data_IF_780844516960
#
_entry.id   IF_780844516960
#
_cell.length_a   1.000
_cell.length_b   1.000
_cell.length_c   1.000
_cell.angle_alpha   90.00
_cell.angle_beta   90.00
_cell.angle_gamma   90.00
#
_symmetry.space_group_name_H-M   'P 1'
#
loop_
_entity.id
_entity.type
_entity.pdbx_description
1 polymer ?
#
# COMPACT_ATOMS: atom_id res chain seq x y z
N UNK A 1 -17.90 -0.55 -10.37
CA UNK A 1 -16.40 -0.44 -9.81
C UNK A 1 -16.63 -1.90 -8.87
N UNK A 2 -15.04 -1.98 -8.79
CA UNK A 2 -14.67 -3.41 -8.26
C UNK A 2 -14.82 -3.39 -7.06
N UNK A 3 -15.39 -4.18 -5.62
CA UNK A 3 -15.54 -4.11 -4.42
C UNK A 3 -14.02 -3.83 -3.72
N UNK A 4 -14.11 -3.33 -2.63
CA UNK A 4 -12.77 -2.98 -2.19
C UNK A 4 -12.03 -4.54 -1.45
N UNK A 5 -12.66 -5.38 -1.15
CA UNK A 5 -12.34 -6.94 -0.89
C UNK A 5 -12.11 -7.45 -1.85
N UNK A 6 -12.66 -7.37 -2.79
CA UNK A 6 -12.05 -8.07 -3.90
C UNK A 6 -10.88 -7.64 -4.30
N UNK A 7 -10.59 -5.68 -4.46
CA UNK A 7 -9.51 -5.41 -4.69
C UNK A 7 -8.20 -5.96 -4.14
N UNK A 8 -8.49 -6.03 -2.54
CA UNK A 8 -7.45 -6.51 -1.45
C UNK A 8 -7.51 -8.07 -1.87
N UNK A 9 -8.68 -8.76 -1.71
CA UNK A 9 -7.66 -10.21 -2.57
C UNK A 9 -6.66 -10.46 -3.49
N UNK A 10 -6.92 -9.43 -4.63
CA UNK A 10 -6.35 -9.47 -6.03
C UNK A 10 -4.54 -8.77 -5.34
N UNK A 11 -4.74 -7.78 -4.59
CA UNK A 11 -3.57 -7.06 -3.90
C UNK A 11 -2.48 -8.36 -3.23
N UNK A 12 -2.76 -9.18 -2.65
CA UNK A 12 -2.62 -9.96 -1.50
C UNK A 12 -2.45 -11.58 -2.73
N UNK A 13 -2.89 -11.52 -3.40
CA UNK A 13 -2.58 -12.58 -4.31
C UNK A 13 -0.97 -12.50 -4.93
N UNK A 14 -1.59 -11.07 -5.38
CA UNK A 14 -0.67 -10.82 -6.54
C UNK A 14 0.79 -10.76 -5.82
N UNK A 15 0.83 -10.36 -4.88
CA UNK A 15 2.25 -9.86 -4.23
C UNK A 15 2.88 -11.11 -3.49
N UNK A 16 1.52 -11.81 -2.80
CA UNK A 16 2.10 -13.42 -3.00
C UNK A 16 2.49 -14.44 -3.60
N UNK A 17 2.05 -14.13 -5.28
CA UNK A 17 2.67 -14.68 -5.94
C UNK A 17 4.34 -14.53 -7.10
N UNK A 18 4.43 -13.71 -6.11
CA UNK A 18 5.90 -12.84 -6.64
C UNK A 18 7.09 -13.57 -5.34
N UNK A 19 6.40 -13.82 -4.87
CA UNK A 19 7.66 -14.74 -3.44
C UNK A 19 7.24 -13.54 -2.24
N UNK A 20 6.47 -12.41 -2.25
CA UNK A 20 6.75 -11.13 -1.07
C UNK A 20 5.36 -11.97 0.09
N UNK A 21 5.74 -10.82 0.73
CA UNK A 21 4.31 -11.38 1.78
C UNK A 21 3.53 -10.51 2.11
N UNK A 22 2.31 -10.78 1.35
CA UNK A 22 0.89 -9.41 2.08
C UNK A 22 -0.08 -10.04 2.81
N UNK A 23 -1.33 -9.77 3.55
CA UNK A 23 -2.26 -10.05 4.35
C UNK A 23 -2.74 -8.84 4.33
N UNK A 24 -4.28 -9.05 5.13
CA UNK A 24 -5.38 -8.23 5.35
C UNK A 24 -5.49 -7.91 6.92
N UNK A 25 -5.70 -6.86 7.42
CA UNK A 25 -5.83 -6.47 8.44
C UNK A 25 -7.05 -5.23 8.83
N UNK A 26 -8.06 -5.69 9.77
CA UNK A 26 -8.68 -4.97 10.01
C UNK A 26 -8.50 -4.11 11.41
N UNK A 27 -8.26 -3.02 11.46
CA UNK A 27 -7.72 -1.92 12.69
C UNK A 27 -9.29 -0.92 13.24
N UNK A 28 -9.63 -1.77 14.43
CA UNK A 28 -10.50 -0.44 15.12
C UNK A 28 -10.19 0.85 14.94
N UNK A 29 -11.60 1.89 14.45
CA UNK A 29 -11.19 3.10 14.19
C UNK A 29 -10.60 3.37 12.88
N UNK A 30 -9.29 2.42 12.49
CA UNK A 30 -8.79 3.20 11.59
C UNK A 30 -8.96 2.64 10.19
N UNK A 31 -10.02 1.35 10.07
CA UNK A 31 -10.13 0.95 8.77
C UNK A 31 -9.59 -0.35 8.80
N UNK A 32 -10.17 -1.05 7.12
CA UNK A 32 -9.80 -2.37 6.82
C UNK A 32 -8.14 -1.73 5.36
N UNK A 33 -7.32 -2.38 5.73
CA UNK A 33 -5.90 -2.47 4.89
C UNK A 33 -5.15 -3.18 4.18
N UNK A 34 -4.94 -3.59 3.38
CA UNK A 34 -3.71 -5.03 3.04
C UNK A 34 -2.06 -4.46 3.27
N UNK A 35 -1.88 -5.19 4.13
CA UNK A 35 -0.27 -4.63 4.13
C UNK A 35 0.45 -5.71 3.62
N UNK A 36 1.65 -5.10 3.12
CA UNK A 36 2.68 -5.79 1.86
C UNK A 36 4.20 -5.50 3.00
N UNK A 37 4.85 -6.83 2.26
CA UNK A 37 6.20 -6.84 3.09
C UNK A 37 7.26 -7.61 2.24
N UNK A 38 8.15 -6.96 2.10
CA UNK A 38 9.20 -7.76 0.91
C UNK A 38 9.79 -9.39 1.65
N UNK A 39 9.78 -9.10 3.24
CA UNK A 39 10.60 -10.35 3.49
C UNK A 39 9.94 -10.54 5.07
N UNK A 40 9.70 -12.09 5.30
CA UNK A 40 9.21 -12.80 6.43
C UNK A 40 10.57 -13.75 6.59
N UNK A 41 10.89 -14.12 7.71
CA UNK A 41 11.65 -14.72 8.29
C UNK A 41 11.16 -15.08 9.81
N UNK A 42 10.69 -15.88 10.47
CA UNK A 42 10.52 -16.52 12.18
C UNK A 42 9.56 -15.68 12.21
N UNK A 43 8.98 -15.58 11.39
CA UNK A 43 7.18 -14.60 11.69
C UNK A 43 7.42 -13.10 11.64
N UNK A 44 8.96 -12.87 11.66
CA UNK A 44 9.78 -11.07 11.81
C UNK A 44 9.28 -11.09 10.13
N UNK A 45 8.46 -9.39 10.12
CA UNK A 45 8.43 -8.84 9.10
C UNK A 45 9.73 -7.71 8.69
N UNK A 46 10.33 -7.82 7.80
CA UNK A 46 11.59 -6.58 7.61
C UNK A 46 11.95 -6.71 5.83
N UNK A 47 12.47 -5.28 5.61
CA UNK A 47 12.88 -4.70 4.19
C UNK A 47 11.79 -3.93 3.96
N UNK A 48 11.07 -3.79 2.96
CA UNK A 48 10.47 -2.84 2.42
C UNK A 48 8.92 -3.36 2.76
N UNK A 49 8.46 -2.02 3.21
CA UNK A 49 6.89 -2.14 3.59
C UNK A 49 5.90 -1.24 3.32
N UNK A 50 4.67 -1.56 3.40
CA UNK A 50 3.67 -0.50 3.39
C UNK A 50 2.32 -0.79 3.66
N UNK A 51 1.24 0.03 3.46
CA UNK A 51 -0.25 -0.46 3.32
C UNK A 51 -1.00 -0.04 2.38
N UNK A 52 -2.03 -0.47 1.97
CA UNK A 52 -3.18 0.06 0.98
C UNK A 52 -4.74 0.00 1.66
N UNK A 53 -5.15 1.21 1.86
CA UNK A 53 -6.35 1.47 2.69
C UNK A 53 -7.34 1.27 1.43
N UNK A 54 -8.89 1.99 1.33
CA UNK A 54 -9.56 2.63 1.10
C UNK A 54 -10.58 3.42 2.09
N UNK A 55 -11.09 4.63 2.01
CA UNK A 55 -11.57 5.59 2.99
C UNK A 55 -12.04 6.09 1.42
N UNK A 56 -13.68 6.38 1.91
CA UNK A 56 -14.23 7.23 1.11
C UNK A 56 -14.51 7.00 -0.44
N UNK A 57 -14.17 5.80 -0.79
CA UNK A 57 -13.48 5.52 -2.48
C UNK A 57 -12.50 5.64 -2.67
N UNK A 58 -11.78 6.49 -2.17
CA UNK A 58 -10.59 7.00 -2.38
C UNK A 58 -9.48 5.89 -1.73
N UNK A 59 -8.52 5.25 -2.82
CA UNK A 59 -7.20 4.66 -2.68
C UNK A 59 -6.25 5.35 -1.95
N UNK A 60 -5.57 4.64 -1.09
CA UNK A 60 -4.32 5.65 -0.55
C UNK A 60 -3.05 4.46 -0.05
N UNK A 61 -1.99 4.91 -0.31
CA UNK A 61 -0.99 4.23 0.00
C UNK A 61 -0.59 5.05 1.62
N UNK A 62 0.14 3.77 2.39
CA UNK A 62 0.95 4.70 3.24
C UNK A 62 2.12 3.66 3.86
N UNK A 63 3.20 4.59 3.80
CA UNK A 63 4.25 3.67 4.76
C UNK A 63 3.98 4.11 6.27
N UNK A 64 5.42 3.39 6.22
CA UNK A 64 5.03 2.94 8.17
C UNK A 64 6.40 4.43 8.54
N UNK A 65 6.76 5.38 7.77
CA UNK A 65 7.39 6.19 8.30
C UNK A 65 6.43 7.21 8.82
N UNK A 66 4.88 7.40 8.47
CA UNK A 66 3.75 8.13 8.37
C UNK A 66 4.04 9.32 7.21
N UNK A 67 4.34 8.86 6.16
CA UNK A 67 3.74 9.13 4.56
C UNK A 67 2.67 8.39 4.23
N UNK A 68 1.80 9.46 3.68
CA UNK A 68 1.15 9.03 2.65
C UNK A 68 0.70 9.41 1.43
N UNK A 69 0.23 8.55 0.47
CA UNK A 69 0.33 8.76 -0.92
C UNK A 69 -1.32 8.72 -0.97
N UNK A 70 -2.22 9.56 -2.24
CA UNK A 70 -3.33 9.25 -2.52
C UNK A 70 -3.32 8.74 -4.34
N UNK A 71 -3.91 7.59 -4.21
CA UNK A 71 -3.91 6.86 -5.26
C UNK A 71 -4.86 7.07 -6.17
N UNK A 72 -4.46 7.75 -7.39
CA UNK A 72 -5.30 8.77 -8.50
C UNK A 72 -5.85 8.54 -9.38
N UNK A 73 -7.11 7.87 -10.02
CA UNK A 73 -7.76 7.42 -10.98
C UNK A 73 -7.87 6.02 -11.17
N UNK A 74 -7.75 5.06 -12.14
CA UNK A 74 -7.42 3.64 -12.62
C UNK A 74 -6.27 3.10 -12.59
N UNK A 75 -5.24 3.52 -11.04
CA UNK A 75 -4.22 2.72 -10.60
C UNK A 75 -4.43 1.10 -10.57
N UNK A 76 -3.83 0.24 -11.00
CA UNK A 76 -4.34 -1.11 -10.63
C UNK A 76 -3.36 -1.35 -9.56
N UNK A 77 -3.72 -1.55 -8.95
CA UNK A 77 -3.44 -1.61 -7.28
C UNK A 77 -2.44 -2.94 -7.19
N UNK A 78 -2.77 -4.07 -7.54
CA UNK A 78 -1.75 -5.09 -7.57
C UNK A 78 -0.20 -5.58 -7.84
N UNK A 79 -0.88 -4.41 -9.33
CA UNK A 79 0.66 -4.24 -10.02
C UNK A 79 1.45 -3.03 -9.04
N UNK A 80 0.67 -2.09 -8.62
CA UNK A 80 1.63 -1.35 -8.01
C UNK A 80 2.28 -1.66 -6.50
N UNK A 81 1.58 -2.94 -6.21
CA UNK A 81 1.76 -3.37 -4.47
C UNK A 81 3.40 -4.00 -5.23
N UNK A 82 3.45 -5.02 -5.91
CA UNK A 82 4.60 -5.99 -6.69
C UNK A 82 5.70 -4.71 -7.01
N UNK A 83 5.12 -3.62 -7.88
CA UNK A 83 6.63 -3.21 -8.24
C UNK A 83 7.28 -2.31 -6.63
N UNK A 84 6.53 -1.82 -5.85
CA UNK A 84 6.65 -1.09 -4.85
C UNK A 84 7.84 -1.76 -4.16
N UNK A 85 7.49 -3.08 -4.06
CA UNK A 85 8.45 -4.41 -3.33
C UNK A 85 9.27 -4.60 -3.88
N UNK A 86 9.64 -4.46 -5.03
CA UNK A 86 10.79 -4.94 -5.94
C UNK A 86 11.75 -3.72 -6.06
N UNK A 87 11.08 -2.78 -5.85
CA UNK A 87 12.02 -0.95 -5.88
C UNK A 87 12.89 -1.46 -4.53
N UNK A 88 12.70 -1.94 -3.49
CA UNK A 88 13.94 -1.84 -2.38
C UNK A 88 13.45 -0.65 -1.49
N UNK A 89 12.72 0.08 -1.87
CA UNK A 89 12.58 1.45 -1.69
C UNK A 89 12.45 1.42 0.01
N UNK A 90 12.36 0.40 0.70
CA UNK A 90 12.70 0.60 2.43
C UNK A 90 11.00 0.95 2.65
N UNK A 91 10.98 1.53 3.76
CA UNK A 91 10.06 2.31 4.81
C UNK A 91 9.53 3.78 4.46
N UNK A 92 10.73 4.12 3.56
CA UNK A 92 10.78 5.88 3.78
C UNK A 92 9.42 6.07 2.77
N UNK A 93 9.11 5.25 1.85
CA UNK A 93 8.13 5.54 0.73
C UNK A 93 8.54 5.35 -0.50
N UNK A 94 8.08 5.41 -1.22
CA UNK A 94 8.07 5.03 -3.24
C UNK A 94 9.21 5.99 -4.10
N UNK A 95 10.19 5.28 -4.79
CA UNK A 95 10.90 5.42 -5.71
C UNK A 95 10.44 6.71 -6.39
N UNK A 96 10.70 7.82 -6.79
CA UNK A 96 11.06 8.59 -7.98
C UNK A 96 10.02 8.12 -8.85
N UNK A 97 10.44 6.59 -9.40
CA UNK A 97 10.21 5.88 -10.95
C UNK A 97 8.43 6.08 -10.55
N UNK A 98 8.41 4.89 -9.03
CA UNK A 98 7.27 4.40 -8.84
C UNK A 98 6.00 5.97 -8.78
N UNK A 99 6.48 7.05 -8.39
CA UNK A 99 5.79 8.16 -7.75
C UNK A 99 5.04 8.40 -9.50
N UNK A 100 6.46 9.03 -10.28
CA UNK A 100 5.77 9.05 -11.50
C UNK A 100 4.64 8.19 -12.50
N UNK A 101 4.94 6.66 -12.24
CA UNK A 101 4.81 5.92 -13.37
C UNK A 101 3.13 5.75 -12.50
N UNK A 102 3.05 5.53 -11.45
CA UNK A 102 1.75 5.60 -10.59
C UNK A 102 0.58 6.46 -10.10
N UNK A 103 1.54 7.91 -11.13
CA UNK A 103 0.80 9.57 -10.49
C UNK A 103 0.19 9.43 -8.78
N UNK A 104 1.72 8.78 -8.18
CA UNK A 104 1.26 8.58 -6.67
C UNK A 104 1.13 10.54 -6.11
N UNK A 105 0.31 10.93 -5.53
CA UNK A 105 0.35 12.49 -4.63
C UNK A 105 0.50 12.12 -3.68
N UNK A 106 1.64 12.49 -2.74
CA UNK A 106 1.90 12.65 -1.45
C UNK A 106 1.02 13.64 -0.68
N UNK A 107 0.22 13.25 0.26
CA UNK A 107 -0.27 14.31 1.56
C UNK A 107 0.62 15.23 2.08
N UNK A 108 0.22 15.92 2.59
CA UNK A 108 1.03 16.79 3.43
C UNK A 108 0.26 16.84 4.88
N UNK A 109 0.89 17.23 5.58
CA UNK A 109 0.54 17.05 7.38
C UNK A 109 -0.91 17.80 7.64
N UNK A 110 -1.17 18.60 6.76
CA UNK A 110 -2.92 18.89 6.90
C UNK A 110 -3.61 19.07 6.34
N UNK A 111 -3.65 17.85 4.92
CA UNK A 111 -4.36 16.80 4.69
C UNK A 111 -4.54 15.42 5.59
N UNK A 112 -3.70 14.85 6.02
CA UNK A 112 -3.45 13.66 7.07
C UNK A 112 -4.23 13.74 8.18
N UNK A 113 -5.11 15.26 8.99
CA UNK A 113 -5.38 15.06 9.97
C UNK A 113 -7.01 15.46 9.31
N UNK A 114 -7.40 15.71 7.97
CA UNK A 114 -8.85 15.39 7.10
C UNK A 114 -9.15 14.12 7.26
N UNK A 115 -8.44 13.48 6.87
CA UNK A 115 -8.18 11.93 6.48
C UNK A 115 -8.34 10.91 7.46
N UNK A 116 -8.31 11.34 8.59
CA UNK A 116 -8.49 10.90 10.03
C UNK A 116 -10.02 10.49 10.41
#
# INVERSE_FOLDING_TARGET
MANAAQIYKQIVESVNSEGFHAFFETIDGFGDRVVCVSHCREGRYYGTSFWITQRDQTWFLGAFSYRQWILTGSVNLPALAVDYLKSGSGPGGPSAELVCRYKLRELNSDELIGSS
#
